data_IF_872534487279
#
_entry.id   IF_872534487279
#
_cell.length_a   1.000
_cell.length_b   1.000
_cell.length_c   1.000
_cell.angle_alpha   90.00
_cell.angle_beta   90.00
_cell.angle_gamma   90.00
#
_symmetry.space_group_name_H-M   'P 1'
#
loop_
_entity.id
_entity.type
_entity.pdbx_description
1 polymer ?
#
# COMPACT_ATOMS: atom_id res chain seq x y z
N UNK A 1 -6.24 -22.55 -3.61
CA UNK A 1 -6.43 -21.07 -3.75
C UNK A 1 -7.17 -20.87 -5.10
N UNK A 2 -8.26 -20.34 -5.50
CA UNK A 2 -8.33 -19.47 -6.73
C UNK A 2 -8.04 -17.89 -6.51
N UNK A 3 -6.32 -17.62 -7.08
CA UNK A 3 -6.67 -16.39 -7.42
C UNK A 3 -7.44 -15.46 -7.97
N UNK A 4 -7.57 -13.95 -7.35
CA UNK A 4 -8.91 -13.37 -8.14
C UNK A 4 -8.16 -12.38 -8.99
N UNK A 5 -8.26 -12.07 -10.30
CA UNK A 5 -7.94 -11.68 -11.11
C UNK A 5 -8.15 -9.99 -11.10
N UNK A 6 -7.06 -9.08 -10.50
CA UNK A 6 -7.23 -7.82 -10.59
C UNK A 6 -8.12 -7.22 -12.03
N UNK A 7 -8.60 -6.66 -11.51
CA UNK A 7 -10.13 -6.30 -12.18
C UNK A 7 -9.75 -4.51 -12.82
N UNK A 8 -10.24 -4.37 -13.74
CA UNK A 8 -10.08 -2.94 -14.01
C UNK A 8 -11.52 -2.14 -13.22
N UNK A 9 -11.40 -1.24 -13.06
CA UNK A 9 -12.37 -0.04 -12.43
C UNK A 9 -12.68 -0.58 -10.84
N UNK A 10 -11.69 -1.32 -9.88
CA UNK A 10 -12.57 -1.89 -8.43
C UNK A 10 -11.33 -1.07 -7.82
N UNK A 11 -11.58 -1.35 -6.59
CA UNK A 11 -11.11 -0.79 -5.83
C UNK A 11 -10.14 -2.48 -5.34
N UNK A 12 -8.81 -2.11 -4.76
CA UNK A 12 -7.94 -3.25 -3.84
C UNK A 12 -7.43 -2.83 -2.97
N UNK A 13 -7.25 -3.52 -1.39
CA UNK A 13 -5.95 -3.51 -0.42
C UNK A 13 -5.10 -4.81 -1.35
N UNK A 14 -4.10 -3.94 -1.99
CA UNK A 14 -2.51 -4.92 -2.33
C UNK A 14 -1.59 -5.18 -1.05
N UNK A 15 -1.26 -6.02 -0.79
CA UNK A 15 -0.17 -6.22 0.29
C UNK A 15 0.99 -7.26 -0.39
N UNK A 16 2.21 -7.57 0.50
CA UNK A 16 2.87 -8.78 -0.05
C UNK A 16 3.81 -8.23 1.36
N UNK A 17 4.81 -9.46 1.32
CA UNK A 17 6.01 -9.08 2.40
C UNK A 17 6.97 -9.95 1.97
N UNK A 18 8.47 -9.58 2.70
CA UNK A 18 9.77 -10.71 2.50
C UNK A 18 9.62 -11.70 2.37
N UNK A 19 9.67 -12.76 1.59
CA UNK A 19 10.09 -13.78 2.10
C UNK A 19 10.89 -14.64 3.49
N UNK A 20 9.98 -15.40 3.77
CA UNK A 20 10.92 -15.61 5.36
C UNK A 20 10.96 -14.58 6.64
N UNK A 21 10.12 -13.59 5.73
CA UNK A 21 9.66 -12.18 6.79
C UNK A 21 11.34 -11.21 6.90
N UNK A 22 11.95 -11.77 6.12
CA UNK A 22 13.03 -10.77 5.65
C UNK A 22 12.66 -9.01 5.51
N UNK A 23 13.54 -8.39 5.69
CA UNK A 23 13.27 -7.10 5.14
C UNK A 23 13.41 -6.71 3.94
N UNK A 24 12.12 -6.11 3.06
CA UNK A 24 12.27 -5.41 1.85
C UNK A 24 13.04 -4.29 1.85
N UNK A 25 12.80 -3.54 3.01
CA UNK A 25 13.22 -2.11 3.21
C UNK A 25 14.58 -1.63 4.22
N UNK A 26 15.96 -2.12 3.71
CA UNK A 26 16.59 -2.43 4.78
C UNK A 26 17.56 -1.07 5.13
N UNK A 27 17.26 0.17 4.32
CA UNK A 27 17.91 1.44 4.36
C UNK A 27 16.65 2.16 3.68
N UNK A 28 16.75 3.99 4.19
CA UNK A 28 16.02 4.52 3.69
C UNK A 28 16.02 4.90 2.16
N UNK A 29 17.17 4.37 1.08
CA UNK A 29 17.30 4.38 -0.19
C UNK A 29 16.20 3.62 -0.96
N UNK A 30 15.84 2.13 -0.06
CA UNK A 30 15.12 1.48 -0.79
C UNK A 30 13.46 1.85 -0.42
N UNK A 31 13.55 2.45 0.41
CA UNK A 31 12.13 3.06 0.23
C UNK A 31 11.44 4.22 -0.69
N UNK A 32 12.60 4.86 -1.17
CA UNK A 32 12.68 6.01 -1.78
C UNK A 32 12.62 5.58 -3.25
N UNK A 33 13.42 4.22 -3.57
CA UNK A 33 13.32 3.49 -4.68
C UNK A 33 12.16 2.57 -4.97
N UNK A 34 11.41 1.81 -4.12
CA UNK A 34 10.25 1.49 -4.01
C UNK A 34 9.10 2.27 -4.57
N UNK A 35 9.08 3.48 -3.89
CA UNK A 35 7.97 4.54 -4.19
C UNK A 35 7.72 5.25 -5.71
N UNK A 36 9.46 5.37 -6.12
CA UNK A 36 9.71 5.45 -7.64
C UNK A 36 9.29 4.46 -8.97
N UNK A 37 9.23 2.85 -8.41
CA UNK A 37 9.32 2.10 -9.45
C UNK A 37 7.41 2.07 -9.09
N UNK A 38 6.69 2.28 -7.91
CA UNK A 38 5.33 2.60 -7.62
C UNK A 38 4.78 3.64 -8.83
N UNK A 39 5.52 4.70 -8.77
CA UNK A 39 5.11 5.86 -9.34
C UNK A 39 5.19 5.47 -11.00
N UNK A 40 6.04 4.75 -11.45
CA UNK A 40 6.80 4.50 -12.89
C UNK A 40 5.64 3.19 -13.57
N UNK A 41 5.41 2.29 -12.83
CA UNK A 41 4.57 0.80 -13.10
C UNK A 41 3.25 1.23 -12.65
N UNK A 42 2.86 1.22 -11.52
CA UNK A 42 1.39 1.63 -10.09
C UNK A 42 0.40 2.50 -11.04
N UNK A 43 1.37 4.25 -10.94
CA UNK A 43 0.42 5.37 -11.52
C UNK A 43 -0.52 5.19 -12.76
N UNK A 44 0.16 4.35 -14.10
CA UNK A 44 -0.11 4.43 -15.64
C UNK A 44 -1.18 3.44 -15.36
N UNK A 45 -1.05 2.26 -14.13
CA UNK A 45 -2.84 1.42 -14.46
C UNK A 45 -3.87 1.47 -13.70
N UNK A 46 -3.27 2.42 -12.21
CA UNK A 46 -4.03 2.76 -10.91
C UNK A 46 -4.14 4.03 -10.38
N UNK A 47 -5.01 4.64 -9.90
CA UNK A 47 -4.89 5.30 -8.59
C UNK A 47 -4.42 4.99 -7.34
N UNK A 48 -3.67 5.89 -7.00
CA UNK A 48 -3.24 5.05 -5.13
C UNK A 48 -3.99 6.12 -4.51
N UNK A 49 -4.46 5.62 -3.35
CA UNK A 49 -5.27 6.15 -2.10
C UNK A 49 -4.67 6.31 -0.69
N UNK A 50 -3.95 4.94 -0.45
CA UNK A 50 -2.85 4.48 0.28
C UNK A 50 -2.10 4.23 0.45
N UNK A 51 -0.74 4.42 1.49
CA UNK A 51 0.42 3.60 1.26
C UNK A 51 0.88 3.43 2.68
N UNK A 52 1.45 2.15 3.21
CA UNK A 52 2.45 1.99 4.31
C UNK A 52 3.41 1.21 3.76
N UNK A 53 4.63 1.83 4.08
CA UNK A 53 5.93 0.50 3.32
C UNK A 53 6.63 0.40 5.13
N UNK A 54 6.28 -0.80 5.82
CA UNK A 54 7.17 -1.30 6.57
C UNK A 54 8.77 -2.14 6.42
N UNK A 55 9.68 -2.21 6.94
CA UNK A 55 10.61 -2.89 6.96
C UNK A 55 10.27 -4.17 6.20
N UNK A 56 9.46 -4.99 6.79
CA UNK A 56 9.32 -6.40 5.86
C UNK A 56 7.88 -6.80 4.99
N UNK A 57 7.49 -5.89 4.98
CA UNK A 57 5.60 -5.81 4.18
C UNK A 57 5.44 -4.00 3.63
N UNK A 58 4.34 -4.42 2.92
CA UNK A 58 3.67 -2.90 2.56
C UNK A 58 2.40 -3.42 2.43
N UNK A 59 1.44 -2.25 2.54
CA UNK A 59 -0.30 -2.28 2.36
C UNK A 59 -0.06 -1.30 1.29
N UNK A 60 -1.20 -1.25 0.53
CA UNK A 60 -1.59 -0.11 -0.53
C UNK A 60 -3.35 0.01 -0.76
N UNK A 61 -3.87 0.70 -0.86
CA UNK A 61 -5.04 0.95 -1.38
C UNK A 61 -5.32 1.30 -2.25
N UNK A 62 -5.36 0.81 -3.15
CA UNK A 62 -5.54 1.44 -5.07
C UNK A 62 -6.48 1.61 -5.44
N UNK A 63 -7.44 2.28 -6.82
CA UNK A 63 -8.68 2.23 -7.57
C UNK A 63 -8.08 1.72 -8.98
N UNK A 64 -8.23 0.74 -9.78
CA UNK A 64 -7.41 0.35 -11.08
C UNK A 64 -8.56 1.26 -12.10
N UNK A 65 -7.76 1.86 -13.09
CA UNK A 65 -8.03 2.77 -14.39
C UNK A 65 -9.29 1.44 -15.04
N UNK A 66 -10.40 2.23 -15.48
CA UNK A 66 -11.38 1.95 -16.47
C UNK A 66 -10.89 0.97 -17.74
N UNK A 67 -10.33 1.34 -18.22
CA UNK A 67 -10.03 1.22 -19.82
C UNK A 67 -8.67 0.29 -19.64
N UNK A 68 -8.74 -0.45 -19.32
CA UNK A 68 -7.43 -1.26 -19.15
C UNK A 68 -7.85 -2.71 -19.15
N UNK A 69 -7.15 -3.93 -19.85
CA UNK A 69 -7.52 -4.95 -19.49
C UNK A 69 -6.71 -5.57 -18.14
N UNK A 70 -7.35 -6.15 -17.69
CA UNK A 70 -6.92 -7.08 -16.37
C UNK A 70 -5.30 -7.78 -16.72
N UNK A 71 -4.50 -7.95 -17.85
CA UNK A 71 -3.62 -8.43 -18.17
C UNK A 71 -2.70 -7.19 -18.00
N UNK A 72 -2.38 -6.04 -18.47
CA UNK A 72 -1.88 -5.01 -18.36
C UNK A 72 -1.64 -4.45 -16.73
N UNK A 73 -3.02 -4.48 -16.07
CA UNK A 73 -2.86 -4.33 -14.79
C UNK A 73 -2.08 -5.14 -14.26
N UNK A 74 -2.28 -6.32 -14.16
CA UNK A 74 -0.87 -7.37 -13.79
C UNK A 74 0.33 -7.64 -13.93
N UNK A 75 0.91 -7.11 -15.25
CA UNK A 75 1.95 -6.53 -15.54
C UNK A 75 2.95 -5.60 -15.15
N UNK A 76 2.27 -4.28 -14.75
CA UNK A 76 2.20 -3.41 -14.32
C UNK A 76 2.79 -3.60 -12.18
N UNK A 77 1.74 -4.61 -11.84
CA UNK A 77 2.70 -5.09 -10.65
C UNK A 77 3.65 -5.89 -10.78
N UNK A 78 3.87 -6.83 -11.51
CA UNK A 78 4.80 -8.10 -12.48
C UNK A 78 6.25 -7.36 -12.38
N UNK A 79 5.74 -5.82 -12.90
CA UNK A 79 7.29 -4.84 -13.65
C UNK A 79 7.69 -4.66 -12.30
N UNK A 80 6.74 -3.88 -11.11
CA UNK A 80 7.65 -3.27 -10.28
C UNK A 80 7.78 -4.43 -9.30
N UNK A 81 7.44 -5.41 -9.12
CA UNK A 81 8.30 -6.58 -7.90
C UNK A 81 9.47 -7.15 -8.43
N UNK A 82 9.49 -7.36 -9.19
CA UNK A 82 10.76 -7.99 -10.26
C UNK A 82 11.77 -6.80 -10.75
N UNK A 83 11.45 -5.70 -10.59
CA UNK A 83 12.34 -4.22 -10.60
C UNK A 83 13.28 -4.64 -9.69
N UNK A 84 11.98 -4.45 -8.58
CA UNK A 84 12.70 -4.28 -6.98
C UNK A 84 13.37 -5.20 -6.29
N UNK A 85 12.56 -6.43 -7.08
CA UNK A 85 13.64 -7.64 -6.27
C UNK A 85 15.22 -7.59 -6.68
N UNK A 86 15.23 -7.62 -8.14
CA UNK A 86 16.21 -7.62 -9.21
C UNK A 86 17.27 -6.19 -8.35
N UNK A 87 17.00 -5.64 -8.00
CA UNK A 87 17.70 -4.12 -7.55
C UNK A 87 17.78 -4.61 -6.14
N UNK A 88 16.85 -5.22 -4.93
CA UNK A 88 17.52 -5.30 -3.98
C UNK A 88 18.69 -6.64 -4.16
N UNK A 89 18.60 -7.71 -4.56
CA UNK A 89 19.25 -8.92 -5.09
C UNK A 89 20.59 -8.43 -5.40
N UNK A 90 20.46 -7.42 -6.58
CA UNK A 90 21.97 -6.91 -6.80
C UNK A 90 22.89 -6.35 -5.37
N UNK A 91 22.04 -5.44 -5.11
CA UNK A 91 22.76 -4.49 -3.80
C UNK A 91 23.03 -5.01 -2.85
N UNK A 92 22.59 -6.05 -2.21
CA UNK A 92 22.78 -6.77 -0.82
C UNK A 92 23.41 -8.46 -1.51
N UNK A 93 23.95 -8.44 -3.05
CA UNK A 93 24.76 -10.01 -3.12
C UNK A 93 23.51 -11.13 -2.09
N UNK A 94 21.94 -10.88 -2.66
CA UNK A 94 21.02 -11.70 -2.00
C UNK A 94 21.10 -12.87 -3.42
N UNK A 95 20.59 -13.97 -2.91
CA UNK A 95 20.10 -14.93 -4.31
C UNK A 95 18.54 -15.35 -3.71
N UNK A 96 17.57 -16.02 -4.86
CA UNK A 96 16.05 -16.40 -4.73
C UNK A 96 15.61 -15.17 -4.38
N UNK A 97 13.92 -15.68 -4.40
CA UNK A 97 12.80 -14.68 -4.03
C UNK A 97 12.38 -13.58 -2.72
N UNK A 98 12.67 -12.30 -3.24
CA UNK A 98 12.46 -11.27 -1.90
C UNK A 98 11.30 -11.47 -1.73
N UNK A 99 9.91 -11.27 -1.91
CA UNK A 99 8.44 -11.48 -1.62
C UNK A 99 8.12 -12.50 -1.54
N UNK A 100 7.01 -12.94 -1.08
CA UNK A 100 6.16 -14.23 -1.33
C UNK A 100 5.56 -13.84 -2.39
N UNK A 101 5.81 -15.09 -2.75
CA UNK A 101 5.50 -15.53 -4.32
C UNK A 101 5.02 -15.05 -4.85
N UNK A 102 3.48 -14.58 -4.19
CA UNK A 102 2.21 -13.89 -5.07
C UNK A 102 1.69 -12.61 -4.19
N UNK A 103 1.94 -12.00 -4.62
CA UNK A 103 0.72 -10.69 -3.66
C UNK A 103 -0.28 -11.34 -3.11
N UNK A 104 -0.89 -10.28 -2.32
CA UNK A 104 -2.16 -10.42 -2.09
C UNK A 104 -3.66 -9.50 -2.06
N UNK A 105 -4.32 -9.79 -2.50
CA UNK A 105 -5.47 -8.68 -3.51
C UNK A 105 -6.72 -8.76 -2.64
N UNK A 106 -7.46 -7.99 -2.05
CA UNK A 106 -8.43 -7.84 -1.84
C UNK A 106 -9.14 -6.93 -2.40
N UNK A 107 -10.41 -7.39 -3.21
CA UNK A 107 -11.25 -6.80 -3.80
C UNK A 107 -12.39 -5.93 -2.68
N UNK A 108 -12.45 -4.74 -2.87
CA UNK A 108 -12.99 -3.52 -1.65
C UNK A 108 -14.28 -3.10 -2.76
N UNK A 109 -15.88 -3.53 -1.76
CA UNK A 109 -16.70 -3.68 -2.48
C UNK A 109 -18.13 -2.84 -1.82
N UNK A 110 -17.05 -2.80 -0.13
CA UNK A 110 -18.10 -2.02 0.93
C UNK A 110 -17.16 -0.83 1.20
N UNK A 111 -18.20 0.65 1.77
CA UNK A 111 -17.60 1.76 1.84
C UNK A 111 -16.87 1.49 3.54
N UNK A 112 -17.79 1.08 4.49
CA UNK A 112 -17.33 0.53 5.91
C UNK A 112 -16.14 0.22 5.78
N UNK A 113 -15.47 -0.48 5.30
CA UNK A 113 -14.52 -1.93 4.57
C UNK A 113 -13.25 -0.66 4.05
N UNK A 114 -13.43 -0.04 3.27
CA UNK A 114 -13.05 0.86 2.68
C UNK A 114 -12.38 1.92 3.71
N UNK A 115 -13.11 2.68 4.48
CA UNK A 115 -13.08 3.42 5.42
C UNK A 115 -11.94 2.94 6.32
N UNK A 116 -12.38 1.81 6.87
CA UNK A 116 -11.57 1.03 8.43
C UNK A 116 -10.23 1.08 7.51
N UNK A 117 -9.95 -0.09 6.07
CA UNK A 117 -8.67 0.20 5.36
C UNK A 117 -8.06 1.25 5.37
N UNK A 118 -8.71 2.55 5.20
CA UNK A 118 -7.53 3.35 5.10
C UNK A 118 -6.94 3.63 6.72
N UNK A 119 -7.69 3.47 7.76
CA UNK A 119 -7.25 4.07 8.74
C UNK A 119 -6.31 2.70 9.37
N UNK A 120 -7.04 1.64 8.72
CA UNK A 120 -5.25 0.08 8.89
C UNK A 120 -3.91 0.79 8.38
N UNK A 121 -4.16 1.04 7.02
CA UNK A 121 -2.85 1.51 6.52
C UNK A 121 -1.79 2.84 7.24
N UNK A 122 -3.02 3.39 7.35
CA UNK A 122 -1.75 4.76 7.90
C UNK A 122 -1.85 4.41 9.19
N UNK A 123 -1.99 3.61 9.91
CA UNK A 123 -2.08 3.46 11.64
C UNK A 123 -1.40 2.43 11.84
N UNK A 124 -0.54 1.58 10.46
CA UNK A 124 0.06 -0.07 10.38
C UNK A 124 1.69 0.06 11.46
N UNK A 125 2.55 1.14 10.91
CA UNK A 125 3.83 1.27 11.48
C UNK A 125 3.53 1.29 13.26
N UNK A 126 2.34 1.78 14.01
CA UNK A 126 1.81 2.04 14.97
C UNK A 126 1.99 0.79 15.56
N UNK A 127 0.49 0.15 15.08
CA UNK A 127 0.03 -1.32 15.31
C UNK A 127 1.15 -2.57 15.27
N UNK A 128 2.01 -2.37 14.17
CA UNK A 128 3.74 -2.89 14.34
C UNK A 128 4.59 -2.80 15.27
N UNK A 129 4.19 -1.40 15.97
CA UNK A 129 5.29 -1.33 17.28
C UNK A 129 6.74 -0.75 16.17
N UNK A 130 6.57 -0.45 14.89
CA UNK A 130 7.33 0.30 14.55
C UNK A 130 7.65 2.19 14.67
N UNK A 131 7.10 2.52 15.19
CA UNK A 131 6.84 3.64 15.55
C UNK A 131 6.09 3.70 17.02
N UNK A 132 6.08 4.47 17.84
CA UNK A 132 5.08 5.23 18.71
C UNK A 132 3.57 5.97 18.59
N UNK A 133 3.96 6.52 17.37
CA UNK A 133 2.84 7.83 16.87
C UNK A 133 3.21 7.87 14.83
N UNK A 134 1.82 7.40 14.87
CA UNK A 134 1.87 7.05 12.72
C UNK A 134 1.90 8.25 12.47
N UNK A 135 1.88 9.29 13.34
CA UNK A 135 2.09 10.56 12.68
C UNK A 135 3.02 11.04 12.19
N UNK A 136 4.70 10.40 12.89
CA UNK A 136 5.66 10.58 13.06
C UNK A 136 6.35 9.32 11.45
N UNK A 137 5.88 8.57 11.46
CA UNK A 137 6.40 7.47 10.25
C UNK A 137 6.39 8.41 9.02
N UNK A 138 7.26 8.10 8.27
CA UNK A 138 7.96 9.07 7.17
C UNK A 138 7.24 7.71 5.93
N UNK A 139 7.35 6.29 6.05
CA UNK A 139 6.91 5.55 5.01
C UNK A 139 5.57 5.35 5.17
N UNK A 140 4.63 6.26 5.47
CA UNK A 140 3.02 6.06 4.86
C UNK A 140 2.73 7.49 4.03
N UNK A 141 1.63 6.55 2.98
CA UNK A 141 0.77 8.37 2.83
C UNK A 141 0.10 9.27 3.51
N UNK A 142 0.12 9.19 5.26
CA UNK A 142 -0.51 9.92 5.76
C UNK A 142 -0.19 11.42 5.20
N UNK A 143 1.00 11.91 5.60
CA UNK A 143 1.21 13.00 5.46
C UNK A 143 0.96 13.64 3.86
N UNK A 144 1.05 13.21 3.22
CA UNK A 144 0.10 13.61 1.74
C UNK A 144 -1.79 14.18 1.76
N UNK A 145 -2.10 13.41 3.58
CA UNK A 145 -3.26 14.02 3.43
C UNK A 145 -3.94 15.27 4.39
N UNK A 146 -2.45 15.90 4.87
CA UNK A 146 -2.06 16.84 5.83
C UNK A 146 -1.42 18.27 4.40
N UNK A 147 -0.76 17.72 3.81
CA UNK A 147 -0.55 18.69 3.00
C UNK A 147 -0.72 19.23 1.93
N UNK A 148 -0.96 20.52 1.82
CA UNK A 148 -1.39 21.23 -0.17
C UNK A 148 -0.45 21.03 -0.87
N UNK A 149 0.43 20.59 -0.66
CA UNK A 149 1.39 20.16 -1.76
C UNK A 149 1.12 19.38 -2.79
N UNK A 150 0.87 19.60 -3.98
CA UNK A 150 0.93 18.01 -5.42
C UNK A 150 1.28 16.98 -4.57
N UNK A 151 0.86 16.02 -4.81
CA UNK A 151 1.07 14.68 -4.43
C UNK A 151 0.87 13.62 -5.37
N UNK A 152 1.39 12.16 -5.95
CA UNK A 152 0.96 11.44 -6.45
C UNK A 152 -0.34 10.59 -5.87
N UNK A 153 -0.58 10.85 -4.55
CA UNK A 153 -1.87 9.91 -4.13
C UNK A 153 -2.86 10.87 -4.47
N UNK A 154 -3.93 10.58 -4.71
CA UNK A 154 -5.29 10.41 -5.18
C UNK A 154 -6.37 10.61 -3.28
N UNK A 155 -5.92 12.00 -2.75
CA UNK A 155 -6.70 11.85 -1.52
C UNK A 155 -8.53 12.30 -1.51
N UNK A 156 -8.63 13.05 -2.89
CA UNK A 156 -9.98 13.63 -2.79
C UNK A 156 -11.16 12.52 -2.63
N UNK A 157 -11.02 11.62 -3.09
CA UNK A 157 -12.57 10.61 -2.65
C UNK A 157 -11.77 9.62 -1.47
N UNK A 158 -11.08 9.45 -0.30
CA UNK A 158 -10.88 9.37 0.51
C UNK A 158 -11.15 10.31 1.41
N UNK A 159 -10.69 11.67 1.03
CA UNK A 159 -11.55 12.63 2.24
C UNK A 159 -12.41 13.00 2.17
N UNK A 160 -13.07 13.07 1.48
CA UNK A 160 -15.18 12.64 0.64
C UNK A 160 -15.36 11.97 1.85
N UNK A 161 -15.09 10.68 1.43
CA UNK A 161 -15.81 9.11 2.59
C UNK A 161 -15.68 9.64 4.19
N UNK A 162 -14.74 10.20 3.98
CA UNK A 162 -14.64 10.91 5.89
C UNK A 162 -15.30 12.48 5.81
N UNK A 163 -16.13 12.78 4.80
CA UNK A 163 -16.55 13.94 5.11
C UNK A 163 -15.74 15.14 5.73
N UNK A 164 -14.35 15.00 4.88
CA UNK A 164 -13.39 15.98 4.73
C UNK A 164 -12.68 15.88 6.01
N UNK A 165 -11.49 16.65 5.66
CA UNK A 165 -10.31 16.18 6.44
C UNK A 165 -10.33 16.47 7.74
N UNK A 166 -10.87 17.10 8.99
CA UNK A 166 -11.31 17.51 9.91
C UNK A 166 -11.58 15.97 11.06
N UNK A 167 -12.48 15.41 9.96
CA UNK A 167 -13.14 14.15 10.28
C UNK A 167 -12.14 12.49 10.03
N UNK A 168 -11.90 12.93 8.90
CA UNK A 168 -10.65 12.15 8.27
C UNK A 168 -9.54 12.29 9.63
N UNK A 169 -8.74 13.20 10.12
CA UNK A 169 -7.99 13.28 11.13
C UNK A 169 -8.71 12.74 12.70
N UNK A 170 -9.56 12.99 12.83
CA UNK A 170 -10.42 12.66 13.93
C UNK A 170 -10.69 11.10 13.99
N UNK A 171 -11.20 10.73 13.08
CA UNK A 171 -10.98 8.83 12.89
C UNK A 171 -9.93 8.19 13.25
N UNK A 172 -8.69 9.30 12.72
CA UNK A 172 -7.25 8.25 12.63
C UNK A 172 -7.05 8.35 14.18
N UNK A 173 -7.25 9.59 15.14
CA UNK A 173 -6.97 9.58 16.27
C UNK A 173 -7.59 9.22 17.09
N UNK A 174 -8.81 8.54 17.20
CA UNK A 174 -9.78 7.41 17.99
C UNK A 174 -9.77 6.31 17.87
N UNK A 175 -9.00 5.83 16.90
CA UNK A 175 -8.40 4.66 16.46
C UNK A 175 -9.65 3.33 17.06
N UNK A 176 -10.95 3.72 16.23
CA UNK A 176 -11.87 2.93 16.55
C UNK A 176 -11.97 1.79 15.31
N UNK A 177 -10.19 0.90 15.22
CA UNK A 177 -10.00 0.03 14.15
C UNK A 177 -10.39 -1.38 14.39
N UNK A 178 -11.48 -1.28 14.03
CA UNK A 178 -12.17 -2.76 14.00
C UNK A 178 -11.87 -3.90 12.56
N UNK A 179 -10.52 -4.19 13.06
CA UNK A 179 -10.24 -4.98 11.74
C UNK A 179 -10.33 -6.36 12.01
N UNK A 180 -10.82 -7.49 11.37
CA UNK A 180 -11.12 -8.41 11.63
C UNK A 180 -9.93 -8.93 11.35
N UNK A 181 -9.12 -10.28 11.86
CA UNK A 181 -7.59 -10.50 11.67
C UNK A 181 -7.50 -11.43 10.41
N UNK A 182 -8.41 -11.68 9.78
CA UNK A 182 -8.13 -12.36 8.19
C UNK A 182 -7.64 -11.02 7.07
N UNK A 183 -7.85 -9.86 7.46
CA UNK A 183 -6.82 -8.46 6.59
C UNK A 183 -5.75 -7.63 7.10
N UNK A 184 -4.98 -8.91 8.83
CA UNK A 184 -3.50 -8.23 8.83
C UNK A 184 -2.95 -9.21 8.14
N UNK A 185 -1.48 -9.09 7.93
CA UNK A 185 -0.28 -10.07 7.72
C UNK A 185 0.08 -10.57 9.49
N UNK A 186 -0.24 -11.67 9.81
CA UNK A 186 0.12 -12.55 10.65
C UNK A 186 1.61 -12.31 10.99
#
# INVERSE_FOLDING_TARGET
>A
MKYEVVQPNQYYHIYNQGNNKENLFIEEKNYTYFLKLLKNHILPIANIHCYCLLPNHFHLLIKTKHNLESKIISQGFSNLFNAYAKAINKMYNRTGSLFKRKFSRIRITDEVYFKNLVLYIHTNAEHHQITKDFRRYPHSSYHAYLSNKKTSIFTDYVLDTFDGKSNFEYAHIQKKVFIEAKYTLK
#
